data_IF_408948381202
#
_entry.id   IF_408948381202
#
_cell.length_a   1.000
_cell.length_b   1.000
_cell.length_c   1.000
_cell.angle_alpha   90.00
_cell.angle_beta   90.00
_cell.angle_gamma   90.00
#
_symmetry.space_group_name_H-M   'P 1'
#
loop_
_entity.id
_entity.type
_entity.pdbx_description
1 polymer ?
#
# COMPACT_ATOMS: atom_id res chain seq x y z
N UNK A 1 -5.35 21.23 -10.64
CA UNK A 1 -4.10 22.06 -9.87
C UNK A 1 -3.44 22.89 -10.38
N UNK A 2 -3.38 23.82 -9.94
CA UNK A 2 -2.24 25.11 -10.44
C UNK A 2 -1.20 24.86 -10.19
N UNK A 3 -0.47 26.28 -10.37
CA UNK A 3 0.98 26.07 -9.66
C UNK A 3 0.64 25.90 -8.38
N UNK A 4 -0.15 26.63 -7.83
CA UNK A 4 -0.21 27.22 -6.52
C UNK A 4 -0.53 25.46 -6.14
N UNK A 5 -1.45 25.10 -6.12
CA UNK A 5 -2.12 24.25 -5.72
C UNK A 5 -1.27 22.97 -5.40
N UNK A 6 -0.20 22.73 -6.66
CA UNK A 6 0.80 21.65 -6.74
C UNK A 6 1.93 22.24 -5.27
N UNK A 7 2.06 23.30 -5.20
CA UNK A 7 3.40 24.02 -4.04
C UNK A 7 2.77 23.87 -2.85
N UNK A 8 1.58 24.33 -2.31
CA UNK A 8 0.72 24.08 -1.24
C UNK A 8 0.29 22.62 -0.91
N UNK A 9 0.05 21.87 -1.98
CA UNK A 9 0.06 20.26 -1.50
C UNK A 9 1.36 19.67 -1.19
N UNK A 10 2.43 20.25 -1.66
CA UNK A 10 3.66 19.89 -1.27
C UNK A 10 4.22 20.22 -0.08
N UNK A 11 3.30 21.21 0.39
CA UNK A 11 3.92 22.26 1.75
C UNK A 11 2.93 21.23 2.58
N UNK A 12 1.64 20.95 2.29
CA UNK A 12 1.11 19.94 3.07
C UNK A 12 1.57 18.84 3.14
N UNK A 13 1.93 17.69 2.49
CA UNK A 13 2.94 16.70 2.46
C UNK A 13 3.71 17.09 3.65
N UNK A 14 4.92 18.05 3.93
CA UNK A 14 6.11 18.12 4.77
C UNK A 14 5.48 18.51 6.07
N UNK A 15 4.08 19.47 6.09
CA UNK A 15 3.39 19.54 7.75
C UNK A 15 2.96 18.18 8.32
N UNK A 16 2.68 17.27 7.19
CA UNK A 16 1.69 16.09 7.75
C UNK A 16 3.28 15.49 8.42
N UNK A 17 4.45 14.82 7.36
CA UNK A 17 5.59 14.40 7.91
C UNK A 17 5.99 15.23 8.79
N UNK A 18 5.74 16.34 9.50
CA UNK A 18 6.74 17.16 10.70
C UNK A 18 5.51 16.49 11.66
N UNK A 19 4.04 16.83 12.03
CA UNK A 19 3.06 16.26 12.72
C UNK A 19 3.51 14.57 12.85
N UNK A 20 3.53 13.93 12.21
CA UNK A 20 3.88 12.18 12.47
C UNK A 20 5.33 12.64 13.32
N UNK A 21 6.26 12.79 13.20
CA UNK A 21 7.40 12.63 13.53
C UNK A 21 7.32 13.17 14.75
N UNK A 22 6.52 14.22 15.17
CA UNK A 22 6.16 14.89 16.44
C UNK A 22 5.38 14.31 17.25
N UNK A 23 4.41 13.03 16.26
CA UNK A 23 3.90 12.41 17.04
C UNK A 23 4.64 11.22 17.45
N UNK A 24 5.87 11.22 17.45
CA UNK A 24 6.47 9.60 17.88
C UNK A 24 6.37 8.99 16.87
N UNK A 25 6.31 8.81 15.57
CA UNK A 25 6.62 8.04 14.50
C UNK A 25 8.07 8.17 14.03
N UNK A 26 8.87 6.87 14.20
CA UNK A 26 10.38 7.23 13.77
C UNK A 26 10.80 7.98 12.54
N UNK A 27 9.16 8.26 11.59
CA UNK A 27 9.48 7.89 10.43
C UNK A 27 8.16 8.46 9.39
N UNK A 28 8.55 8.55 7.57
CA UNK A 28 7.37 8.57 7.18
C UNK A 28 7.79 7.84 5.36
N UNK A 29 6.52 7.22 5.07
CA UNK A 29 7.05 6.74 3.59
C UNK A 29 5.72 7.40 2.96
N UNK A 30 6.72 8.34 1.90
CA UNK A 30 5.38 9.03 0.89
C UNK A 30 5.02 7.98 -0.35
N UNK A 31 3.93 8.00 -0.48
CA UNK A 31 2.98 6.95 -1.56
C UNK A 31 2.95 7.87 -3.10
N UNK A 32 3.82 7.22 -4.16
CA UNK A 32 3.54 7.87 -5.35
C UNK A 32 3.88 6.26 -6.01
N UNK A 33 2.65 5.61 -5.74
CA UNK A 33 2.49 4.15 -6.51
C UNK A 33 0.79 4.38 -6.63
N UNK A 34 0.65 3.31 -7.04
CA UNK A 34 -0.94 2.79 -7.10
C UNK A 34 -2.16 3.65 -7.60
N UNK A 35 -1.23 5.15 -8.87
CA UNK A 35 -2.39 5.81 -9.40
C UNK A 35 -2.94 6.81 -8.26
N UNK A 36 -2.48 6.93 -6.91
CA UNK A 36 -2.80 7.98 -6.15
C UNK A 36 -2.08 9.50 -6.75
N UNK A 37 -2.00 10.83 -6.01
CA UNK A 37 -1.50 11.75 -6.66
C UNK A 37 -0.07 12.09 -7.24
N UNK A 38 0.78 11.68 -6.45
CA UNK A 38 2.07 11.67 -6.94
C UNK A 38 2.28 10.96 -8.13
N UNK A 39 2.39 9.59 -8.04
CA UNK A 39 2.23 9.11 -8.78
C UNK A 39 1.50 9.48 -10.67
N UNK A 40 0.30 10.00 -10.62
CA UNK A 40 -0.26 10.84 -11.26
C UNK A 40 0.22 11.67 -12.19
N UNK A 41 1.51 12.12 -11.67
CA UNK A 41 2.24 13.47 -12.20
C UNK A 41 3.52 12.68 -13.02
N UNK A 42 3.86 11.56 -12.04
CA UNK A 42 4.75 10.70 -12.51
C UNK A 42 4.35 10.23 -14.34
N UNK A 43 2.73 9.87 -14.55
CA UNK A 43 2.67 8.82 -15.49
C UNK A 43 2.50 9.83 -16.46
N UNK A 44 2.83 9.49 -17.67
CA UNK A 44 2.19 10.59 -19.26
C UNK A 44 0.68 10.13 -19.49
N UNK A 45 0.01 9.20 -18.34
CA UNK A 45 -1.53 9.33 -19.05
C UNK A 45 -2.29 10.13 -18.33
N UNK A 46 -1.94 10.12 -16.85
CA UNK A 46 -2.61 10.78 -15.98
C UNK A 46 -2.12 12.48 -16.32
N UNK A 47 -0.88 12.56 -16.65
CA UNK A 47 -0.31 13.70 -16.56
C UNK A 47 0.19 14.60 -18.28
N UNK A 48 -1.03 15.79 -18.86
CA UNK A 48 -1.45 15.98 -19.71
C UNK A 48 -0.76 17.25 -20.01
N UNK A 49 -0.18 17.96 -18.62
CA UNK A 49 0.34 19.03 -19.00
C UNK A 49 1.25 19.46 -19.50
N UNK A 50 1.17 20.99 -20.17
CA UNK A 50 2.56 21.14 -21.01
C UNK A 50 3.05 22.63 -20.59
N UNK A 51 3.08 22.43 -19.26
CA UNK A 51 3.91 23.11 -18.60
C UNK A 51 5.07 22.71 -17.15
N UNK A 52 6.03 23.23 -16.50
CA UNK A 52 6.90 23.15 -16.02
C UNK A 52 6.81 21.15 -14.97
N UNK A 53 5.67 21.25 -14.90
CA UNK A 53 5.05 19.97 -14.09
C UNK A 53 4.91 18.79 -15.04
N UNK A 54 4.45 19.22 -16.58
CA UNK A 54 4.39 17.84 -16.99
C UNK A 54 4.98 17.77 -18.48
N UNK A 55 4.70 16.53 -19.61
CA UNK A 55 5.37 16.50 -20.89
C UNK A 55 6.93 15.55 -20.19
N UNK A 56 7.48 16.18 -20.58
CA UNK A 56 8.67 14.93 -20.25
C UNK A 56 9.67 14.60 -18.76
N UNK A 57 9.78 13.51 -19.08
CA UNK A 57 10.28 12.74 -17.25
C UNK A 57 10.90 13.64 -16.30
N UNK A 58 11.58 14.48 -16.96
CA UNK A 58 12.23 15.86 -15.95
C UNK A 58 10.99 16.45 -15.10
N UNK A 59 10.00 16.80 -16.08
CA UNK A 59 9.47 17.75 -15.36
C UNK A 59 8.15 17.15 -14.44
N UNK A 60 8.00 16.01 -15.29
CA UNK A 60 6.52 15.09 -14.61
C UNK A 60 7.26 14.25 -13.05
N UNK A 61 8.59 14.39 -12.93
CA UNK A 61 9.15 14.07 -11.63
C UNK A 61 9.30 15.38 -10.92
N UNK A 62 9.25 16.36 -10.97
CA UNK A 62 9.58 17.64 -10.47
C UNK A 62 8.82 17.46 -9.45
N UNK A 63 7.58 17.64 -9.37
CA UNK A 63 6.71 17.33 -7.94
C UNK A 63 7.16 16.63 -7.22
N UNK A 64 7.30 15.15 -7.72
CA UNK A 64 7.78 14.50 -6.09
C UNK A 64 8.70 14.93 -5.54
N UNK A 65 10.18 15.35 -6.26
CA UNK A 65 11.48 15.88 -5.87
C UNK A 65 10.92 17.29 -5.02
N UNK A 66 10.33 18.00 -5.52
CA UNK A 66 10.31 19.06 -4.64
C UNK A 66 9.51 18.62 -3.19
N UNK A 67 8.32 17.52 -3.14
CA UNK A 67 7.48 16.66 -2.14
C UNK A 67 8.70 16.59 -1.48
N UNK A 68 9.47 15.51 -1.76
CA UNK A 68 10.48 15.11 -1.12
C UNK A 68 11.17 16.41 -0.26
N UNK A 69 11.87 17.03 -1.20
CA UNK A 69 12.90 17.90 -0.12
C UNK A 69 12.16 18.61 0.86
N UNK A 70 11.00 19.48 0.71
CA UNK A 70 10.20 19.84 1.62
C UNK A 70 10.25 19.02 2.99
N UNK A 71 9.53 17.75 2.25
CA UNK A 71 9.48 16.62 3.60
C UNK A 71 10.46 16.31 4.22
N UNK A 72 11.57 16.01 4.03
CA UNK A 72 12.72 15.89 4.17
C UNK A 72 13.56 17.41 5.08
N UNK A 73 13.11 18.62 4.63
CA UNK A 73 13.73 19.48 5.77
C UNK A 73 12.49 19.65 6.64
N UNK A 74 11.49 19.35 6.92
CA UNK A 74 10.44 18.99 7.88
C UNK A 74 10.18 18.11 9.10
N UNK A 75 11.19 17.49 8.72
CA UNK A 75 10.95 16.12 9.47
C UNK A 75 12.62 16.29 10.68
N UNK A 76 13.43 16.81 10.05
CA UNK A 76 15.01 16.80 10.77
C UNK A 76 15.55 15.97 10.34
N UNK A 77 16.91 16.33 10.65
CA UNK A 77 17.71 15.23 9.76
C UNK A 77 17.91 13.75 10.60
N UNK A 78 17.16 13.36 11.67
CA UNK A 78 17.13 11.87 12.01
C UNK A 78 15.88 10.71 12.16
N UNK A 79 14.68 11.67 11.54
CA UNK A 79 13.63 10.35 11.22
C UNK A 79 13.47 9.86 9.64
N UNK A 80 13.40 8.79 9.65
CA UNK A 80 13.41 8.03 8.80
C UNK A 80 12.30 8.55 7.34
N UNK A 81 12.82 8.59 6.02
CA UNK A 81 12.05 9.10 4.53
C UNK A 81 11.85 7.83 3.67
N UNK A 82 10.96 7.08 3.51
CA UNK A 82 10.84 6.42 2.45
C UNK A 82 10.13 7.06 1.18
N UNK A 83 10.28 6.29 0.37
CA UNK A 83 8.91 6.24 -0.86
C UNK A 83 8.56 5.22 -1.58
N UNK A 84 7.17 4.97 -1.58
CA UNK A 84 7.04 3.94 -2.23
C UNK A 84 6.37 3.86 -4.10
N UNK A 85 7.07 3.77 -5.05
CA UNK A 85 6.70 4.04 -5.88
C UNK A 85 6.35 2.56 -7.19
N UNK A 86 5.47 2.61 -8.21
CA UNK A 86 5.13 1.89 -8.86
C UNK A 86 6.30 1.21 -10.06
N UNK A 87 6.83 0.23 -10.45
CA UNK A 87 7.79 -0.15 -11.14
C UNK A 87 7.23 0.11 -12.28
N UNK A 88 5.83 0.00 -12.97
CA UNK A 88 5.09 0.55 -13.85
C UNK A 88 3.83 0.18 -13.57
N UNK A 89 3.01 0.93 -14.34
CA UNK A 89 1.61 1.41 -14.99
C UNK A 89 0.74 -0.05 -15.38
N UNK A 90 1.63 -0.50 -15.74
CA UNK A 90 0.62 -2.04 -16.71
C UNK A 90 -0.24 -1.93 -17.93
N UNK A 91 -0.09 -0.11 -17.87
CA UNK A 91 -0.93 0.26 -18.90
C UNK A 91 -0.29 0.70 -20.51
N UNK A 92 -0.27 0.50 -21.63
CA UNK A 92 0.06 1.15 -22.82
C UNK A 92 0.40 2.83 -22.80
N UNK A 93 1.20 3.15 -22.96
CA UNK A 93 1.37 5.01 -22.50
C UNK A 93 1.66 5.22 -21.21
N UNK A 94 1.68 4.41 -20.19
CA UNK A 94 1.66 5.00 -19.09
C UNK A 94 3.21 5.06 -18.26
N UNK A 95 3.21 5.03 -17.09
CA UNK A 95 4.92 4.71 -16.19
C UNK A 95 5.35 3.63 -16.60
N UNK A 96 6.49 3.52 -17.17
CA UNK A 96 7.09 2.01 -17.59
C UNK A 96 7.99 2.08 -16.19
N UNK A 97 8.88 0.63 -16.92
CA UNK A 97 9.94 0.25 -16.04
C UNK A 97 11.31 1.14 -16.49
N UNK A 98 11.30 1.84 -17.76
CA UNK A 98 12.49 2.62 -18.19
C UNK A 98 12.44 4.29 -17.03
N UNK A 99 11.15 4.51 -17.15
CA UNK A 99 10.64 5.73 -16.48
C UNK A 99 11.57 5.50 -15.00
N UNK A 100 10.71 4.32 -14.14
CA UNK A 100 11.31 3.85 -12.98
C UNK A 100 12.32 4.21 -12.88
N UNK A 101 13.38 3.25 -13.41
CA UNK A 101 14.42 3.00 -13.62
C UNK A 101 15.48 4.68 -13.52
N UNK A 102 14.92 5.75 -14.37
CA UNK A 102 15.31 7.08 -14.44
C UNK A 102 14.89 7.70 -13.06
N UNK A 103 14.21 7.71 -12.46
CA UNK A 103 13.80 8.34 -11.22
C UNK A 103 14.50 7.73 -10.47
N UNK A 104 14.66 6.10 -10.14
CA UNK A 104 15.30 5.94 -9.32
C UNK A 104 16.58 5.76 -9.35
N UNK A 105 17.51 6.25 -10.46
CA UNK A 105 18.95 6.61 -10.72
C UNK A 105 18.73 8.45 -10.55
N UNK A 106 17.77 9.62 -10.34
CA UNK A 106 17.79 10.80 -9.79
C UNK A 106 17.49 10.67 -8.15
N UNK A 107 17.15 9.52 -7.92
CA UNK A 107 16.76 9.00 -6.33
C UNK A 107 17.97 8.84 -5.69
N UNK A 108 18.50 7.93 -6.20
CA UNK A 108 20.17 7.26 -5.65
C UNK A 108 21.16 8.44 -5.58
N UNK A 109 21.01 9.96 -6.81
CA UNK A 109 22.11 10.55 -6.89
C UNK A 109 21.65 11.68 -5.90
N UNK A 110 20.69 11.75 -5.35
CA UNK A 110 20.05 12.84 -4.19
C UNK A 110 20.81 13.25 -3.26
N UNK A 111 21.69 12.44 -3.06
CA UNK A 111 23.06 12.50 -1.68
C UNK A 111 21.82 12.30 -0.10
N UNK A 112 20.94 11.49 -0.33
CA UNK A 112 20.24 10.53 0.99
C UNK A 112 19.00 11.59 1.71
N UNK A 113 18.79 12.17 0.03
CA UNK A 113 16.82 12.54 0.42
C UNK A 113 16.20 11.49 0.98
N UNK A 114 16.50 10.00 0.87
CA UNK A 114 15.63 8.91 1.18
C UNK A 114 16.48 7.97 1.45
N UNK A 115 15.94 7.51 3.18
CA UNK A 115 16.54 6.28 3.15
C UNK A 115 16.34 5.12 2.96
N UNK A 116 15.38 5.12 1.94
CA UNK A 116 14.77 3.57 1.22
C UNK A 116 14.13 4.16 0.24
N UNK A 117 13.45 2.77 -0.95
CA UNK A 117 12.85 2.98 -1.87
C UNK A 117 11.89 1.51 -1.74
N UNK A 118 10.64 1.57 -1.34
CA UNK A 118 9.53 0.28 -1.69
C UNK A 118 8.98 0.17 -2.93
N UNK A 119 9.33 -0.52 -4.00
CA UNK A 119 8.97 -1.30 -5.15
C UNK A 119 7.28 -1.64 -5.12
N UNK A 120 6.50 -1.51 -5.66
CA UNK A 120 5.13 -1.51 -5.95
C UNK A 120 4.74 -1.81 -7.31
N UNK A 121 3.62 -2.28 -7.88
CA UNK A 121 2.98 -1.92 -9.31
C UNK A 121 1.94 -1.87 -9.60
N UNK A 122 1.50 -1.37 -10.57
CA UNK A 122 -0.21 -1.44 -10.64
C UNK A 122 -1.03 -0.11 -10.43
N UNK A 123 -1.88 -0.16 -10.73
CA UNK A 123 -3.12 1.25 -10.34
C UNK A 123 -4.41 0.63 -10.46
N UNK A 124 -5.12 1.63 -9.56
CA UNK A 124 -6.68 0.80 -9.25
C UNK A 124 -7.30 0.61 -11.03
N UNK A 125 -7.14 0.90 -12.20
CA UNK A 125 -7.83 -0.08 -13.38
C UNK A 125 -7.19 -0.79 -13.79
N UNK A 126 -5.73 -1.08 -13.29
CA UNK A 126 -5.36 -2.44 -13.43
C UNK A 126 -4.52 -2.71 -12.43
N UNK A 127 -4.90 -3.63 -11.23
CA UNK A 127 -4.23 -4.02 -10.19
C UNK A 127 -3.60 -5.66 -10.35
N UNK A 128 -2.37 -5.30 -10.99
CA UNK A 128 -1.78 -6.59 -11.09
C UNK A 128 -0.96 -7.02 -9.38
N UNK A 129 -1.45 -6.54 -8.59
CA UNK A 129 -1.40 -7.16 -7.39
C UNK A 129 -3.02 -8.08 -6.87
N UNK A 130 -3.63 -7.67 -7.45
CA UNK A 130 -4.76 -8.45 -7.78
C UNK A 130 -5.19 -9.88 -8.34
N UNK A 131 -3.92 -10.23 -8.63
CA UNK A 131 -4.43 -11.34 -10.03
C UNK A 131 -3.58 -12.27 -9.21
N UNK A 132 -4.10 -13.28 -8.96
CA UNK A 132 -3.73 -14.72 -8.34
C UNK A 132 -2.69 -15.12 -8.98
N UNK A 133 -1.80 -15.63 -9.28
CA UNK A 133 -0.78 -16.38 -9.63
C UNK A 133 -0.53 -17.34 -9.02
N UNK A 134 -1.41 -18.34 -9.35
CA UNK A 134 -1.25 -19.68 -8.56
C UNK A 134 -0.11 -20.43 -9.23
N UNK A 135 1.41 -20.34 -9.01
CA UNK A 135 2.47 -20.76 -9.69
C UNK A 135 3.45 -21.15 -8.49
N UNK A 136 3.41 -21.84 -7.42
CA UNK A 136 4.23 -22.01 -6.52
C UNK A 136 5.90 -22.56 -7.14
N UNK A 137 6.66 -21.54 -6.96
CA UNK A 137 8.15 -21.59 -6.97
C UNK A 137 8.05 -20.59 -6.20
N UNK A 138 9.54 -20.88 -5.54
CA UNK A 138 10.10 -19.21 -4.43
C UNK A 138 10.32 -18.68 -4.99
N UNK A 139 11.32 -18.57 -6.88
CA UNK A 139 11.58 -17.86 -7.58
C UNK A 139 10.39 -16.97 -7.95
N UNK A 140 8.88 -17.02 -7.86
CA UNK A 140 7.90 -16.70 -8.57
C UNK A 140 7.14 -16.02 -7.67
N UNK A 141 7.43 -16.17 -6.07
CA UNK A 141 5.88 -15.79 -5.26
C UNK A 141 6.20 -14.08 -5.53
N UNK A 142 7.26 -13.54 -5.22
CA UNK A 142 7.31 -11.98 -5.93
C UNK A 142 6.56 -11.29 -7.38
N UNK A 143 5.68 -10.27 -7.41
CA UNK A 143 5.49 -9.76 -8.55
C UNK A 143 6.18 -8.59 -8.81
N UNK A 144 7.37 -7.87 -7.93
CA UNK A 144 7.99 -7.24 -8.52
C UNK A 144 9.88 -7.60 -8.53
N UNK A 145 10.04 -8.84 -8.38
CA UNK A 145 11.39 -9.02 -8.09
C UNK A 145 12.37 -8.70 -9.02
N UNK A 146 11.56 -9.25 -9.91
CA UNK A 146 12.40 -9.15 -11.89
C UNK A 146 13.24 -7.71 -11.78
N UNK A 147 11.90 -6.89 -12.09
CA UNK A 147 11.95 -5.50 -11.30
C UNK A 147 13.45 -5.24 -10.90
N UNK A 148 13.08 -5.11 -9.54
CA UNK A 148 14.34 -5.09 -8.68
C UNK A 148 15.49 -5.72 -9.08
N UNK A 149 15.55 -6.96 -9.19
CA UNK A 149 17.09 -7.02 -10.06
C UNK A 149 17.22 -6.15 -11.02
N UNK A 150 16.71 -5.52 -12.04
CA UNK A 150 17.12 -4.69 -13.07
C UNK A 150 17.64 -3.40 -12.16
N UNK A 151 16.51 -2.70 -11.15
CA UNK A 151 16.79 -1.73 -11.02
C UNK A 151 18.39 -1.33 -9.79
N UNK A 152 18.67 -2.58 -9.35
CA UNK A 152 20.17 -2.78 -8.62
C UNK A 152 21.08 -2.82 -9.62
N UNK A 153 20.69 -2.78 -11.06
CA UNK A 153 21.91 -2.45 -11.73
C UNK A 153 22.12 -1.10 -11.93
N UNK A 154 21.57 -0.31 -11.69
CA UNK A 154 21.28 1.17 -11.95
C UNK A 154 21.53 2.11 -10.38
N UNK A 155 21.36 1.38 -9.40
CA UNK A 155 21.47 2.11 -8.10
C UNK A 155 22.24 1.51 -7.19
N UNK A 156 23.15 2.35 -6.13
CA UNK A 156 24.15 1.44 -5.48
C UNK A 156 23.66 1.88 -4.18
N UNK A 157 23.07 2.89 -3.86
CA UNK A 157 22.72 3.46 -2.53
C UNK A 157 21.76 3.08 -1.88
N UNK A 158 20.66 3.57 -2.42
CA UNK A 158 19.87 3.41 -2.05
C UNK A 158 19.13 1.72 -1.56
N UNK A 159 18.67 1.58 -0.44
CA UNK A 159 17.81 0.81 0.09
C UNK A 159 16.49 0.64 -0.76
N UNK A 160 16.47 -1.18 -1.29
CA UNK A 160 15.37 -1.27 -2.19
C UNK A 160 14.52 -2.31 -1.40
N UNK A 161 13.14 -1.96 -0.65
CA UNK A 161 12.23 -2.69 -0.59
C UNK A 161 11.17 -3.21 -1.43
N UNK A 162 11.41 -4.89 -1.37
CA UNK A 162 10.24 -4.59 -2.64
C UNK A 162 8.85 -6.32 -1.46
N UNK A 163 7.63 -5.57 -2.44
CA UNK A 163 6.34 -5.91 -1.59
C UNK A 163 5.53 -6.13 -2.67
N UNK A 164 5.28 -7.54 -2.50
CA UNK A 164 4.33 -8.19 -3.32
C UNK A 164 4.26 -9.60 -3.11
N UNK A 165 3.71 -10.45 -2.91
CA UNK A 165 3.17 -12.15 -3.25
C UNK A 165 4.24 -13.19 -2.40
N UNK A 166 4.89 -12.65 -1.59
CA UNK A 166 6.04 -13.30 -0.77
C UNK A 166 5.01 -13.32 0.47
N UNK A 167 5.35 -15.06 0.72
CA UNK A 167 4.55 -16.21 1.76
C UNK A 167 5.29 -17.34 2.45
N UNK A 168 6.17 -17.76 1.93
CA UNK A 168 7.10 -18.41 2.64
C UNK A 168 8.89 -18.02 2.54
N UNK A 169 9.55 -18.57 3.76
CA UNK A 169 10.49 -18.14 4.38
C UNK A 169 11.76 -18.36 2.65
N UNK A 170 11.62 -19.28 2.23
CA UNK A 170 11.94 -19.49 0.98
C UNK A 170 12.30 -18.57 0.11
N UNK A 171 11.09 -17.98 -0.03
CA UNK A 171 10.86 -17.01 -1.45
C UNK A 171 11.19 -15.81 -0.83
N UNK A 172 11.49 -15.61 0.64
CA UNK A 172 11.73 -14.23 0.94
C UNK A 172 13.26 -14.88 1.12
N UNK A 173 13.85 -15.55 1.56
CA UNK A 173 15.25 -15.80 1.16
C UNK A 173 15.76 -15.95 0.07
N UNK A 174 15.34 -16.38 -0.77
CA UNK A 174 15.56 -16.10 -2.36
C UNK A 174 15.84 -14.72 -2.64
N UNK A 175 14.84 -13.96 -2.53
CA UNK A 175 14.75 -12.64 -2.92
C UNK A 175 15.85 -11.78 -2.27
N UNK A 176 16.10 -12.16 -1.04
CA UNK A 176 17.24 -11.02 -0.06
C UNK A 176 18.63 -11.43 -0.17
N UNK A 177 18.56 -13.10 0.10
CA UNK A 177 20.17 -13.46 -0.21
C UNK A 177 20.99 -13.84 -1.76
N UNK A 178 19.69 -14.80 -2.26
CA UNK A 178 19.56 -15.53 -3.84
C UNK A 178 19.94 -14.14 -4.95
N UNK A 179 19.09 -13.34 -5.30
CA UNK A 179 19.39 -12.40 -6.04
C UNK A 179 19.83 -11.31 -5.74
N UNK A 180 20.27 -11.29 -4.31
CA UNK A 180 20.68 -9.78 -3.64
C UNK A 180 20.23 -8.44 -4.02
N UNK A 181 19.31 -8.16 -4.52
CA UNK A 181 18.63 -7.63 -5.52
C UNK A 181 17.58 -6.20 -4.55
N UNK A 182 17.21 -6.59 -3.24
CA UNK A 182 16.26 -6.10 -2.05
C UNK A 182 16.99 -6.46 -0.95
N UNK A 183 17.23 -5.09 0.08
CA UNK A 183 17.25 -5.01 0.80
C UNK A 183 16.63 -5.27 2.17
N UNK A 184 15.08 -5.36 1.70
CA UNK A 184 13.69 -5.27 2.79
C UNK A 184 13.14 -6.47 1.73
N UNK A 185 12.36 -6.62 2.49
CA UNK A 185 10.59 -7.90 2.30
C UNK A 185 9.40 -7.46 2.67
N UNK A 186 8.59 -6.42 2.24
CA UNK A 186 7.24 -5.99 2.23
C UNK A 186 6.00 -6.83 2.43
N UNK A 187 5.58 -7.19 3.61
CA UNK A 187 4.25 -8.01 3.72
C UNK A 187 3.14 -7.12 3.74
N UNK A 188 1.88 -7.66 4.05
CA UNK A 188 0.73 -6.75 3.95
C UNK A 188 0.12 -8.07 4.56
N UNK A 189 -1.05 -8.73 3.19
CA UNK A 189 -2.09 -9.56 3.66
C UNK A 189 -1.55 -10.74 4.74
N UNK A 190 -0.26 -11.57 4.57
CA UNK A 190 -0.10 -12.08 5.93
C UNK A 190 0.04 -11.27 7.24
N UNK A 191 -0.29 -10.14 7.14
CA UNK A 191 -0.04 -9.89 8.56
C UNK A 191 -1.22 -9.51 9.25
N UNK A 192 -2.35 -9.39 8.03
CA UNK A 192 -3.71 -9.20 8.55
C UNK A 192 -4.33 -10.39 9.37
N UNK A 193 -4.11 -11.73 9.05
CA UNK A 193 -4.25 -12.84 9.57
C UNK A 193 -3.39 -13.41 10.69
N UNK A 194 -1.82 -13.59 10.75
CA UNK A 194 -1.33 -13.37 11.52
C UNK A 194 -0.24 -12.20 12.05
N UNK A 195 -0.41 -11.59 13.11
CA UNK A 195 0.37 -10.63 13.38
C UNK A 195 1.69 -10.62 13.59
N UNK A 196 2.26 -11.60 14.01
CA UNK A 196 3.00 -12.35 14.21
C UNK A 196 4.53 -12.94 13.54
N UNK A 197 3.32 -12.64 12.34
CA UNK A 197 4.07 -13.35 10.72
C UNK A 197 5.69 -13.47 10.67
N UNK A 198 6.25 -11.44 10.85
CA UNK A 198 7.48 -11.74 10.99
C UNK A 198 8.28 -12.43 12.02
N UNK A 199 7.76 -12.54 12.89
CA UNK A 199 8.72 -13.63 14.47
C UNK A 199 8.66 -14.56 13.55
N UNK A 200 7.40 -15.27 13.50
CA UNK A 200 7.18 -16.72 13.14
C UNK A 200 7.82 -17.29 11.92
N UNK A 201 7.81 -16.51 10.64
CA UNK A 201 9.13 -16.75 9.92
C UNK A 201 10.27 -16.95 10.00
N UNK A 202 10.88 -15.62 10.45
CA UNK A 202 12.29 -15.42 10.79
C UNK A 202 12.86 -17.12 11.82
N UNK A 203 11.74 -17.23 12.68
CA UNK A 203 11.88 -18.31 13.65
C UNK A 203 11.71 -19.64 13.09
N UNK A 204 11.53 -19.85 11.45
CA UNK A 204 11.19 -21.00 10.83
C UNK A 204 10.05 -21.61 11.81
N UNK A 205 9.02 -20.96 12.43
CA UNK A 205 7.77 -21.86 12.83
C UNK A 205 6.66 -22.78 11.77
N UNK A 206 6.90 -22.06 10.75
CA UNK A 206 6.51 -22.39 9.65
C UNK A 206 6.90 -22.43 8.31
N UNK A 207 6.95 -23.07 7.04
CA UNK A 207 7.10 -22.57 5.89
C UNK A 207 6.63 -21.76 5.05
N UNK A 208 5.15 -21.38 5.44
CA UNK A 208 3.98 -20.82 4.26
C UNK A 208 3.18 -20.15 5.21
N UNK A 209 2.84 -18.64 5.05
CA UNK A 209 1.38 -18.34 5.83
C UNK A 209 0.02 -18.89 4.76
N UNK A 210 -0.49 -19.44 5.49
CA UNK A 210 -1.91 -20.03 5.08
C UNK A 210 -2.98 -18.55 4.90
N UNK A 211 -3.09 -18.10 3.76
CA UNK A 211 -3.47 -16.61 3.51
C UNK A 211 -4.87 -16.09 2.69
N UNK A 212 -5.87 -17.88 2.73
CA UNK A 212 -6.66 -18.18 1.95
C UNK A 212 -7.80 -17.47 2.30
N UNK A 213 -8.41 -16.55 2.21
CA UNK A 213 -9.79 -16.53 2.20
C UNK A 213 -10.97 -17.85 1.88
N UNK A 214 -12.11 -18.55 2.27
CA UNK A 214 -12.82 -19.31 1.84
C UNK A 214 -13.31 -19.27 0.43
N UNK A 215 -13.12 -20.64 -0.22
CA UNK A 215 -13.05 -20.97 -1.34
C UNK A 215 -14.28 -19.83 -2.41
N UNK A 216 -14.60 -19.37 -3.44
CA UNK A 216 -15.53 -18.77 -4.01
C UNK A 216 -16.53 -19.98 -4.32
N UNK A 217 -17.78 -19.40 -4.21
CA UNK A 217 -19.01 -20.22 -4.40
C UNK A 217 -19.09 -20.76 -5.82
N UNK A 218 -19.57 -21.90 -6.49
CA UNK A 218 -19.33 -22.62 -7.74
C UNK A 218 -20.01 -21.81 -8.24
N UNK A 219 -21.45 -21.09 -8.13
CA UNK A 219 -22.38 -20.83 -9.22
C UNK A 219 -21.70 -18.99 -9.38
N UNK A 220 -20.71 -18.38 -8.61
CA UNK A 220 -19.71 -17.43 -9.22
C UNK A 220 -18.49 -17.13 -9.65
N UNK A 221 -18.14 -18.71 -10.15
CA UNK A 221 -16.92 -18.75 -10.53
C UNK A 221 -16.74 -17.91 -12.21
N UNK A 222 -17.97 -17.58 -12.64
CA UNK A 222 -17.81 -16.96 -14.27
C UNK A 222 -16.92 -15.71 -13.82
N UNK A 223 -17.04 -14.95 -13.05
CA UNK A 223 -16.84 -13.45 -12.01
C UNK A 223 -16.00 -14.25 -11.74
N UNK A 224 -14.99 -15.22 -11.33
CA UNK A 224 -13.81 -15.25 -10.31
C UNK A 224 -12.81 -14.58 -10.08
N UNK A 225 -12.67 -13.94 -11.34
CA UNK A 225 -11.43 -12.80 -11.24
C UNK A 225 -11.81 -11.55 -10.42
N UNK A 226 -12.92 -11.00 -10.84
CA UNK A 226 -13.47 -9.72 -10.26
C UNK A 226 -14.27 -9.92 -8.51
N UNK A 227 -14.81 -11.00 -8.57
CA UNK A 227 -15.32 -11.81 -7.34
C UNK A 227 -14.34 -11.61 -5.69
N UNK A 228 -13.13 -12.70 -6.18
CA UNK A 228 -12.12 -12.94 -5.69
C UNK A 228 -11.04 -11.45 -4.95
N UNK A 229 -11.13 -10.32 -6.05
CA UNK A 229 -10.57 -9.90 -5.64
C UNK A 229 -11.10 -8.50 -4.29
N UNK A 230 -12.58 -8.63 -4.81
CA UNK A 230 -13.52 -7.59 -3.66
C UNK A 230 -13.34 -9.23 -2.31
N UNK A 231 -13.67 -10.14 -2.42
CA UNK A 231 -13.80 -11.04 -1.44
C UNK A 231 -12.63 -11.09 -0.49
N UNK A 232 -11.33 -11.15 -1.33
CA UNK A 232 -10.38 -11.19 -0.95
C UNK A 232 -9.93 -9.54 0.12
N UNK A 233 -10.09 -8.49 -0.15
CA UNK A 233 -10.09 -7.03 0.28
C UNK A 233 -11.02 -6.86 1.52
N UNK A 234 -12.38 -7.10 0.94
CA UNK A 234 -13.10 -7.28 2.07
C UNK A 234 -12.71 -7.96 3.36
N UNK A 235 -12.54 -9.80 3.26
CA UNK A 235 -11.87 -10.52 3.97
C UNK A 235 -10.72 -10.35 4.74
N UNK A 236 -9.87 -9.07 4.23
CA UNK A 236 -8.52 -9.39 5.19
C UNK A 236 -8.79 -7.48 5.91
N UNK A 237 -9.34 -7.02 5.61
CA UNK A 237 -10.57 -5.64 6.50
C UNK A 237 -11.15 -5.96 7.53
N UNK A 238 -12.02 -7.01 7.05
CA UNK A 238 -12.75 -7.92 8.58
C UNK A 238 -11.20 -8.38 9.64
N UNK A 239 -10.29 -8.86 9.18
CA UNK A 239 -9.39 -9.22 10.12
C UNK A 239 -8.94 -7.90 11.00
N UNK A 240 -7.88 -7.13 9.95
CA UNK A 240 -7.47 -5.95 10.05
C UNK A 240 -8.73 -5.18 11.42
N UNK A 241 -10.16 -5.15 11.27
CA UNK A 241 -10.77 -4.75 12.15
C UNK A 241 -10.85 -5.33 13.69
N UNK A 242 -10.82 -6.86 13.52
CA UNK A 242 -10.78 -7.86 14.19
C UNK A 242 -9.34 -7.14 15.49
N UNK A 243 -8.32 -7.24 14.68
CA UNK A 243 -7.04 -6.56 15.95
C UNK A 243 -6.97 -5.39 16.08
N UNK A 244 -8.13 -4.24 15.07
CA UNK A 244 -8.30 -3.00 15.60
C UNK A 244 -8.96 -3.08 16.78
N UNK A 245 -10.17 -3.57 17.20
CA UNK A 245 -10.60 -3.99 18.26
C UNK A 245 -10.05 -5.16 19.57
N UNK A 246 -8.85 -5.07 19.74
CA UNK A 246 -8.11 -6.31 20.25
C UNK A 246 -8.57 -7.57 20.50
N UNK A 247 -9.25 -7.96 18.65
CA UNK A 247 -9.73 -9.16 18.88
C UNK A 247 -8.89 -10.10 18.11
N UNK A 248 -8.13 -11.36 18.39
CA UNK A 248 -7.49 -12.02 17.23
C UNK A 248 -7.68 -12.11 16.00
N UNK A 249 -7.15 -12.28 14.82
CA UNK A 249 -7.68 -12.44 13.81
C UNK A 249 -8.28 -13.90 13.72
N UNK A 250 -9.45 -13.94 12.96
CA UNK A 250 -10.15 -15.62 12.75
C UNK A 250 -9.93 -16.15 11.20
N UNK A 251 -8.91 -17.05 11.04
CA UNK A 251 -8.70 -17.56 9.42
C UNK A 251 -9.77 -18.30 8.97
N UNK A 252 -10.91 -18.76 10.01
CA UNK A 252 -11.76 -19.38 9.36
C UNK A 252 -13.24 -18.50 9.33
N UNK A 253 -13.06 -16.88 9.41
CA UNK A 253 -14.05 -16.12 8.99
C UNK A 253 -14.39 -16.62 7.75
N UNK A 254 -15.80 -16.72 7.29
CA UNK A 254 -16.63 -16.92 6.38
C UNK A 254 -16.36 -15.37 5.59
N UNK A 255 -16.62 -15.11 4.24
CA UNK A 255 -16.78 -13.90 3.50
C UNK A 255 -17.59 -13.14 3.27
N UNK A 256 -19.03 -14.07 3.66
CA UNK A 256 -20.37 -13.12 3.29
C UNK A 256 -20.63 -12.16 4.64
N UNK A 257 -20.14 -12.46 6.14
CA UNK A 257 -20.34 -11.37 6.89
C UNK A 257 -20.00 -10.06 6.78
N UNK A 258 -18.39 -10.33 6.71
CA UNK A 258 -17.93 -9.50 6.00
C UNK A 258 -18.38 -8.52 5.09
N UNK A 259 -18.79 -9.33 4.24
CA UNK A 259 -19.34 -8.28 2.56
C UNK A 259 -20.90 -7.50 3.57
N UNK A 260 -21.52 -8.20 3.77
CA UNK A 260 -22.99 -8.14 3.98
C UNK A 260 -22.91 -6.66 5.12
N UNK A 261 -22.03 -7.30 6.16
CA UNK A 261 -22.61 -6.16 6.90
C UNK A 261 -21.76 -4.56 6.84
N UNK A 262 -20.88 -4.08 5.81
CA UNK A 262 -20.82 -2.89 5.62
C UNK A 262 -21.95 -2.20 4.78
N UNK A 263 -22.70 -3.69 3.39
CA UNK A 263 -23.47 -3.02 2.82
C UNK A 263 -24.56 -2.41 3.14
N UNK A 264 -25.03 -3.42 4.65
CA UNK A 264 -26.14 -3.04 5.37
C UNK A 264 -26.17 -2.07 6.19
N UNK A 265 -24.83 -1.58 6.77
CA UNK A 265 -24.02 -0.27 7.53
C UNK A 265 -24.19 0.66 6.63
N UNK A 266 -23.79 0.85 5.39
CA UNK A 266 -23.61 2.30 4.18
C UNK A 266 -25.31 2.16 3.82
N UNK A 267 -25.87 1.19 3.60
CA UNK A 267 -27.43 1.22 3.05
C UNK A 267 -28.28 1.87 4.44
N UNK A 268 -28.12 1.51 5.74
CA UNK A 268 -28.82 1.76 6.84
C UNK A 268 -28.56 2.89 7.87
N UNK A 269 -27.34 3.75 7.05
CA UNK A 269 -26.20 4.35 8.14
C UNK A 269 -27.28 6.14 7.35
N UNK A 270 -29.02 5.72 7.10
CA UNK A 270 -29.25 6.84 7.28
C UNK A 270 -30.16 7.30 8.36
N UNK A 271 -29.90 8.01 9.63
CA UNK A 271 -30.46 7.79 10.62
C UNK A 271 -31.44 8.69 10.36
N UNK A 272 -31.81 9.50 9.10
CA UNK A 272 -32.81 10.08 9.27
C UNK A 272 -33.99 9.24 8.08
N UNK A 273 -33.71 7.86 7.30
CA UNK A 273 -34.35 7.32 7.09
C UNK A 273 -34.51 5.66 7.83
N UNK A 274 -34.30 5.45 8.21
CA UNK A 274 -33.86 3.83 9.08
C UNK A 274 -34.18 4.15 10.56
N UNK A 275 -34.49 4.43 11.32
CA UNK A 275 -34.76 5.01 13.13
C UNK A 275 -33.95 3.50 13.64
N UNK A 276 -35.14 2.53 13.32
CA UNK A 276 -35.05 1.36 14.22
C UNK A 276 -34.22 0.68 13.78
N UNK A 277 -33.02 0.75 12.90
CA UNK A 277 -31.97 -0.04 12.15
C UNK A 277 -31.11 0.63 12.97
N UNK A 278 -30.77 2.15 12.80
CA UNK A 278 -29.75 2.81 13.83
C UNK A 278 -29.82 2.19 14.59
N UNK A 279 -30.75 2.19 15.62
CA UNK A 279 -30.97 1.84 17.08
C UNK A 279 -30.45 0.25 17.18
N UNK A 280 -31.01 -0.75 16.73
CA UNK A 280 -30.06 -1.56 16.37
C UNK A 280 -28.98 -2.16 16.34
N UNK A 281 -28.02 -1.62 15.17
CA UNK A 281 -26.88 -1.20 15.17
C UNK A 281 -25.93 -0.58 16.20
N UNK A 282 -26.44 0.35 16.82
CA UNK A 282 -26.38 1.20 18.09
C UNK A 282 -26.18 0.40 19.56
N UNK A 283 -27.32 -0.57 19.45
CA UNK A 283 -27.22 -1.05 20.40
C UNK A 283 -26.41 -2.38 20.42
N UNK A 284 -26.79 -3.10 19.21
CA UNK A 284 -25.46 -4.12 19.07
C UNK A 284 -23.73 -3.34 19.44
N UNK A 285 -23.28 -2.16 19.45
CA UNK A 285 -22.45 -1.49 20.00
C UNK A 285 -21.98 -0.87 21.18
N UNK A 286 -22.99 -1.46 22.29
CA UNK A 286 -23.52 -0.76 23.19
C UNK A 286 -23.34 -2.00 24.16
N UNK A 287 -21.77 -2.79 23.81
CA UNK A 287 -21.23 -3.70 24.80
C UNK A 287 -19.63 -3.22 25.21
N UNK A 288 -20.11 -1.83 25.40
CA UNK A 288 -18.64 -1.38 25.74
C UNK A 288 -18.27 0.09 24.98
N UNK A 289 -17.78 0.96 25.52
CA UNK A 289 -17.13 2.35 25.27
C UNK A 289 -17.52 3.45 24.14
N UNK A 290 -19.13 3.67 24.35
CA UNK A 290 -19.47 5.15 23.59
C UNK A 290 -20.37 6.20 25.33
N UNK A 291 -19.34 6.22 26.24
CA UNK A 291 -19.87 7.49 27.05
C UNK A 291 -18.95 8.73 26.70
N UNK A 292 -18.25 8.51 26.06
CA UNK A 292 -16.60 9.48 25.80
C UNK A 292 -16.71 10.61 24.59
N UNK A 293 -17.38 10.50 23.94
CA UNK A 293 -17.14 11.08 22.69
C UNK A 293 -18.49 12.49 22.53
N UNK A 294 -19.59 12.19 23.06
CA UNK A 294 -20.72 12.96 22.86
C UNK A 294 -20.46 13.96 23.88
N UNK A 295 -19.59 14.54 24.78
CA UNK A 295 -19.84 15.99 25.39
C UNK A 295 -18.90 16.97 25.17
N UNK A 296 -18.34 17.33 24.31
CA UNK A 296 -18.05 17.89 23.67
C UNK A 296 -18.09 18.50 22.54
N UNK A 297 -19.41 18.74 21.66
CA UNK A 297 -19.69 19.50 20.90
C UNK A 297 -20.85 19.73 21.11
N UNK A 298 -21.07 20.90 22.20
CA UNK A 298 -22.04 21.88 21.78
C UNK A 298 -21.09 23.07 22.85
#
# INVERSE_FOLDING_TARGET
MTREDVLDVADRFAASAKLAVEAGFHGVQLHAAHGYLLAQFLSPRTNQRTDEWGGSLENRKRFLFLTLEKTRAAMGGKAVLGIKINSADFQRGGFSNEDCVEVLKSLDASAGLLDFVEISGGTYKNSEFVKPKYKSSAERESFFLGFCVTARKHIARLPIMCTGGFRSAAGMRHALSTTSAVDIIGVARPLAVDPDFAKNIINEKYAECVTCPPPIPLVLRPFAHAVSAIFQSVWHQAQIKRIANGVAPDPNLGVWGPLLYPMIQTYYWDPQKNPIVAQIICGAMIGGLCYFAQKKMF
#
